data_IF_072569869755
#
_entry.id   IF_072569869755
#
_cell.length_a   1.000
_cell.length_b   1.000
_cell.length_c   1.000
_cell.angle_alpha   90.00
_cell.angle_beta   90.00
_cell.angle_gamma   90.00
#
_symmetry.space_group_name_H-M   'P 1'
#
loop_
_entity.id
_entity.type
_entity.pdbx_description
1 polymer ?
#
# COMPACT_ATOMS: atom_id res chain seq x y z
N UNK A 1 -10.21 -5.04 5.12
CA UNK A 1 -11.63 -4.23 4.72
C UNK A 1 -10.83 -3.18 3.59
N UNK A 2 -11.57 -3.08 2.97
CA UNK A 2 -11.72 -1.95 1.41
C UNK A 2 -12.32 -0.86 1.62
N UNK A 3 -12.87 -0.56 2.69
CA UNK A 3 -13.94 1.11 3.09
C UNK A 3 -12.89 2.17 3.58
N UNK A 4 -13.29 3.23 3.29
CA UNK A 4 -12.33 4.74 3.51
C UNK A 4 -12.81 4.91 5.52
N UNK A 5 -13.62 4.11 6.09
CA UNK A 5 -13.61 4.36 7.16
C UNK A 5 -13.20 2.73 8.18
N UNK A 6 -11.93 2.71 8.83
CA UNK A 6 -12.23 1.48 9.77
C UNK A 6 -13.53 1.45 10.61
N UNK A 7 -13.39 -0.17 10.55
CA UNK A 7 -14.67 -0.73 11.81
C UNK A 7 -14.14 0.00 13.16
N UNK A 8 -15.82 0.28 13.73
CA UNK A 8 -15.66 1.18 15.10
C UNK A 8 -16.84 -0.29 15.82
N UNK A 9 -16.05 -0.53 16.96
CA UNK A 9 -14.95 -0.61 17.37
C UNK A 9 -13.78 -1.44 16.85
N UNK A 10 -12.32 -0.67 16.50
CA UNK A 10 -11.36 -1.65 15.59
C UNK A 10 -10.89 -2.86 16.46
N UNK A 11 -10.54 -2.62 17.64
CA UNK A 11 -10.05 -3.75 18.29
C UNK A 11 -11.41 -4.73 18.58
N UNK A 12 -12.30 -4.56 18.66
CA UNK A 12 -13.22 -5.95 18.31
C UNK A 12 -13.07 -6.71 17.21
N UNK A 13 -13.13 -5.96 15.86
CA UNK A 13 -13.09 -6.45 14.57
C UNK A 13 -11.66 -7.28 14.46
N UNK A 14 -10.53 -6.70 14.78
CA UNK A 14 -9.44 -7.20 14.96
C UNK A 14 -8.79 -8.66 15.63
N UNK A 15 -9.59 -8.59 17.06
CA UNK A 15 -9.44 -9.88 17.65
C UNK A 15 -10.12 -10.86 17.27
N UNK A 16 -11.57 -10.57 16.71
CA UNK A 16 -12.40 -11.59 15.71
C UNK A 16 -11.17 -12.68 15.38
N UNK A 17 -10.83 -12.17 14.26
CA UNK A 17 -9.76 -12.68 13.49
C UNK A 17 -8.56 -13.18 13.45
N UNK A 18 -8.30 -12.35 14.96
CA UNK A 18 -6.94 -13.19 15.71
C UNK A 18 -7.12 -14.56 16.50
N UNK A 19 -8.44 -14.21 17.17
CA UNK A 19 -9.13 -15.67 18.12
C UNK A 19 -9.32 -17.22 17.19
N UNK A 20 -9.56 -16.46 15.79
CA UNK A 20 -9.26 -17.82 14.71
C UNK A 20 -8.52 -18.70 14.19
N UNK A 21 -7.42 -17.98 14.30
CA UNK A 21 -6.02 -18.47 14.03
C UNK A 21 -4.80 -18.02 15.43
N UNK A 22 -5.24 -17.54 16.34
CA UNK A 22 -4.85 -18.02 18.11
C UNK A 22 -5.40 -18.05 19.33
N UNK A 23 -6.53 -19.18 19.24
CA UNK A 23 -7.57 -19.01 20.15
C UNK A 23 -6.93 -19.13 21.91
N UNK A 24 -5.50 -19.54 21.90
CA UNK A 24 -4.87 -19.27 23.08
C UNK A 24 -4.48 -17.99 23.65
N UNK A 25 -4.78 -16.66 22.69
CA UNK A 25 -4.91 -15.63 23.12
C UNK A 25 -6.28 -14.93 23.75
N UNK A 26 -7.14 -15.37 23.99
CA UNK A 26 -8.11 -14.84 24.11
C UNK A 26 -8.63 -14.53 25.87
N UNK A 27 -7.62 -15.02 26.51
CA UNK A 27 -7.70 -14.04 27.68
C UNK A 27 -6.08 -13.00 27.69
N UNK A 28 -5.45 -12.61 26.68
CA UNK A 28 -5.19 -12.01 26.80
C UNK A 28 -5.79 -10.57 26.75
N UNK A 29 -5.23 -9.03 27.28
CA UNK A 29 -5.58 -7.86 26.89
C UNK A 29 -4.96 -7.07 25.67
N UNK A 30 -5.98 -6.79 24.88
CA UNK A 30 -5.73 -6.19 23.83
C UNK A 30 -5.15 -4.30 23.91
N UNK A 31 -3.64 -3.94 24.47
CA UNK A 31 -3.57 -2.43 24.82
C UNK A 31 -4.01 -1.63 23.65
N UNK A 32 -3.73 -2.24 22.49
CA UNK A 32 -3.40 -0.99 21.23
C UNK A 32 -3.80 -1.86 19.95
N UNK A 33 -5.15 -1.09 19.67
CA UNK A 33 -5.48 -1.44 17.92
C UNK A 33 -5.07 0.11 16.64
N UNK A 34 -4.51 -0.04 15.80
CA UNK A 34 -4.68 0.73 14.80
C UNK A 34 -4.79 0.24 13.20
N UNK A 35 -5.00 0.69 13.05
CA UNK A 35 -5.07 0.56 11.63
C UNK A 35 -4.29 2.06 10.36
N UNK A 36 -4.02 1.74 9.00
CA UNK A 36 -3.59 2.74 7.96
C UNK A 36 -4.21 2.47 6.60
N UNK A 37 -4.08 3.10 5.45
CA UNK A 37 -4.13 3.88 4.71
C UNK A 37 -3.03 3.37 3.65
N UNK A 38 -3.00 2.03 3.00
CA UNK A 38 -1.68 2.22 2.06
C UNK A 38 -1.92 2.54 0.38
N UNK A 39 -0.85 3.18 -0.22
CA UNK A 39 -1.03 3.25 -1.49
C UNK A 39 -0.94 2.43 -2.12
N UNK A 40 -1.94 2.07 -3.15
CA UNK A 40 -1.17 0.39 -4.33
C UNK A 40 -1.25 1.61 -5.43
N UNK A 41 -0.62 0.96 -6.50
CA UNK A 41 -0.47 1.63 -7.91
C UNK A 41 -1.42 0.59 -8.37
N UNK A 42 -1.78 1.18 -10.35
CA UNK A 42 -2.26 0.15 -10.74
C UNK A 42 -1.96 -1.47 -10.98
N UNK A 43 -0.31 -1.10 -11.48
CA UNK A 43 0.47 -2.19 -12.21
C UNK A 43 1.23 -2.78 -10.60
N UNK A 44 1.12 -2.32 -9.49
CA UNK A 44 1.73 -2.71 -7.95
C UNK A 44 3.00 -2.29 -7.88
N UNK A 45 3.63 -1.38 -8.83
CA UNK A 45 4.94 -1.25 -8.89
C UNK A 45 5.10 0.10 -7.87
N UNK A 46 6.18 -0.09 -7.05
CA UNK A 46 6.53 1.54 -6.16
C UNK A 46 7.10 2.00 -7.41
N UNK A 47 7.04 3.47 -6.67
CA UNK A 47 6.84 5.06 -7.94
C UNK A 47 7.92 5.83 -7.57
N UNK A 48 9.25 5.71 -7.56
CA UNK A 48 10.58 5.88 -7.23
C UNK A 48 10.82 7.23 -8.35
N UNK A 49 11.26 8.72 -8.14
CA UNK A 49 11.50 9.41 -9.23
C UNK A 49 12.11 10.90 -8.08
N UNK A 50 12.36 11.71 -9.18
CA UNK A 50 12.92 13.00 -8.76
C UNK A 50 11.91 14.16 -9.37
N UNK A 51 11.19 14.96 -8.60
CA UNK A 51 9.95 16.07 -9.08
C UNK A 51 10.87 17.20 -9.16
N UNK A 52 11.62 17.40 -8.90
CA UNK A 52 12.71 18.75 -9.19
C UNK A 52 13.66 18.31 -8.58
N UNK A 53 15.41 19.16 -9.11
CA UNK A 53 16.69 18.64 -8.47
C UNK A 53 16.91 18.70 -7.49
N UNK A 54 16.04 19.07 -6.57
CA UNK A 54 16.56 18.62 -5.13
C UNK A 54 15.43 18.04 -4.30
N UNK A 55 14.32 17.59 -5.19
CA UNK A 55 13.14 16.98 -4.11
C UNK A 55 12.64 15.48 -5.01
N UNK A 56 13.03 14.44 -4.62
CA UNK A 56 12.82 13.13 -4.61
C UNK A 56 11.89 12.53 -4.27
N UNK A 57 11.22 11.44 -4.69
CA UNK A 57 9.67 10.70 -3.76
C UNK A 57 10.01 9.38 -4.12
N UNK A 58 9.44 8.89 -2.86
CA UNK A 58 9.65 7.26 -2.74
C UNK A 58 8.00 6.57 -2.81
N UNK A 59 6.90 6.53 -3.48
CA UNK A 59 5.64 6.27 -2.77
C UNK A 59 4.98 5.06 -3.45
N UNK A 60 3.72 4.30 -3.11
CA UNK A 60 3.23 3.61 -4.05
C UNK A 60 3.81 2.21 -3.65
N UNK A 61 4.22 1.76 -2.26
CA UNK A 61 4.63 0.45 -2.46
C UNK A 61 3.52 -0.73 -1.88
N UNK A 62 2.26 -0.67 -2.98
CA UNK A 62 1.46 -1.54 -2.50
C UNK A 62 1.34 -2.61 -1.80
N UNK A 63 1.77 -2.71 -0.68
CA UNK A 63 1.27 -3.45 0.60
C UNK A 63 2.98 -3.78 0.82
N UNK A 64 4.31 -3.60 -0.05
CA UNK A 64 5.22 -4.63 -0.24
C UNK A 64 6.31 -3.60 0.46
N UNK A 65 5.90 -2.79 1.54
CA UNK A 65 6.59 -1.15 1.74
C UNK A 65 7.50 -1.60 2.98
N UNK A 66 7.81 -3.01 3.52
CA UNK A 66 8.67 -3.27 4.76
C UNK A 66 9.88 -3.52 3.73
N UNK A 67 9.99 -4.41 2.65
CA UNK A 67 10.66 -5.09 1.60
C UNK A 67 11.07 -3.28 1.27
N UNK A 68 10.31 -2.47 0.52
CA UNK A 68 10.64 -1.83 -0.82
C UNK A 68 11.05 -0.61 -0.08
N UNK A 69 10.95 0.15 1.37
CA UNK A 69 11.36 0.79 2.25
C UNK A 69 12.86 0.69 2.22
N UNK A 70 13.19 -0.27 2.44
CA UNK A 70 14.76 -0.33 2.80
C UNK A 70 15.30 0.05 1.65
N UNK A 71 15.23 -0.60 0.39
CA UNK A 71 15.71 -0.30 -0.99
C UNK A 71 15.41 0.99 -1.48
N UNK A 72 14.25 1.62 -1.28
CA UNK A 72 14.02 3.24 -1.87
C UNK A 72 14.82 3.93 -0.68
N UNK A 73 14.69 3.92 0.64
CA UNK A 73 16.01 4.43 0.85
C UNK A 73 17.16 4.33 0.83
N UNK A 74 17.95 3.42 0.36
CA UNK A 74 19.21 3.13 -0.67
C UNK A 74 19.03 4.15 -1.65
N UNK A 75 18.33 3.69 -2.42
CA UNK A 75 18.54 4.18 -3.90
C UNK A 75 18.05 5.62 -3.54
N UNK A 76 17.79 6.67 -2.86
CA UNK A 76 17.28 7.61 -2.55
C UNK A 76 18.62 8.24 -2.11
N UNK A 77 19.05 7.80 -0.93
CA UNK A 77 20.75 8.32 -0.22
C UNK A 77 21.72 8.06 -1.42
N UNK A 78 21.88 7.00 -2.33
CA UNK A 78 22.94 7.27 -3.68
C UNK A 78 22.40 8.43 -4.31
N UNK A 79 21.66 8.55 -4.89
CA UNK A 79 21.23 10.27 -5.69
C UNK A 79 21.57 11.43 -5.22
N UNK A 80 20.98 11.34 -3.37
CA UNK A 80 21.50 12.56 -2.94
C UNK A 80 22.94 12.62 -3.07
N UNK A 81 23.66 11.27 -2.44
CA UNK A 81 25.05 11.63 -3.09
C UNK A 81 25.46 11.95 -4.28
N UNK A 82 24.57 11.93 -5.43
CA UNK A 82 24.98 12.42 -6.74
C UNK A 82 25.31 10.94 -7.68
N UNK A 83 25.02 9.75 -7.05
CA UNK A 83 24.46 8.52 -8.26
C UNK A 83 23.61 8.49 -8.88
N UNK A 84 23.08 8.73 -9.65
CA UNK A 84 21.69 8.63 -9.94
C UNK A 84 21.35 7.28 -10.86
N UNK A 85 22.23 6.47 -11.16
CA UNK A 85 21.97 5.44 -12.10
C UNK A 85 20.47 4.25 -11.55
N UNK A 86 20.70 4.08 -10.54
CA UNK A 86 19.77 3.61 -9.74
C UNK A 86 18.28 4.09 -9.47
N UNK A 87 18.16 5.19 -9.43
CA UNK A 87 16.52 6.18 -9.41
C UNK A 87 16.41 6.07 -10.98
N UNK A 88 17.33 6.69 -11.92
CA UNK A 88 16.86 6.66 -13.39
C UNK A 88 16.20 5.13 -13.85
N UNK A 89 16.41 3.89 -13.28
CA UNK A 89 15.75 2.98 -13.50
C UNK A 89 14.63 2.63 -12.84
N UNK A 90 14.11 3.20 -11.56
CA UNK A 90 12.72 3.16 -11.03
C UNK A 90 12.25 4.42 -11.82
N UNK A 91 12.58 5.59 -12.17
CA UNK A 91 12.02 6.29 -12.79
C UNK A 91 11.52 6.41 -14.43
N UNK A 92 12.26 5.58 -14.94
CA UNK A 92 11.52 4.82 -16.28
C UNK A 92 10.43 3.77 -16.27
N UNK A 93 10.19 3.38 -14.82
CA UNK A 93 8.92 2.28 -15.07
C UNK A 93 7.96 3.37 -15.13
N UNK A 94 6.82 3.28 -16.02
CA UNK A 94 5.59 3.58 -16.49
C UNK A 94 4.51 3.29 -15.13
N UNK A 95 4.29 4.03 -14.62
CA UNK A 95 2.70 3.88 -13.55
C UNK A 95 2.11 4.21 -14.14
N UNK A 96 0.55 3.25 -14.63
CA UNK A 96 -0.25 3.94 -15.34
C UNK A 96 -1.10 4.40 -14.03
N UNK A 97 -1.87 5.68 -15.06
CA UNK A 97 -2.70 6.54 -14.32
C UNK A 97 -4.27 5.43 -13.67
N UNK A 98 -4.39 5.60 -12.86
CA UNK A 98 -6.24 5.07 -12.91
C UNK A 98 -7.06 5.15 -13.80
N UNK A 99 -7.69 4.19 -14.68
CA UNK A 99 -8.77 4.66 -16.02
C UNK A 99 -9.53 5.30 -15.33
N UNK A 100 -10.00 6.91 -15.67
CA UNK A 100 -10.34 8.32 -15.26
C UNK A 100 -10.65 8.33 -14.30
N UNK A 101 -9.48 8.69 -13.71
CA UNK A 101 -8.56 9.10 -12.87
C UNK A 101 -8.99 9.42 -11.35
N UNK A 102 -9.19 10.66 -10.83
CA UNK A 102 -9.62 10.75 -9.60
C UNK A 102 -11.45 10.41 -9.38
N UNK A 103 -11.79 10.43 -10.35
CA UNK A 103 -13.37 10.82 -10.31
C UNK A 103 -14.08 9.40 -10.23
N UNK A 104 -13.31 8.61 -11.19
CA UNK A 104 -13.81 7.12 -11.23
C UNK A 104 -12.97 6.10 -10.21
N UNK A 105 -12.32 6.42 -9.68
CA UNK A 105 -11.14 5.62 -8.84
C UNK A 105 -11.94 4.99 -8.33
N UNK A 106 -12.88 5.47 -7.27
CA UNK A 106 -13.59 4.55 -6.37
C UNK A 106 -14.70 3.71 -6.83
N UNK A 107 -15.53 4.22 -7.35
CA UNK A 107 -16.41 3.22 -8.79
C UNK A 107 -15.90 2.23 -8.96
N UNK A 108 -14.98 2.42 -10.06
CA UNK A 108 -13.94 1.75 -10.38
C UNK A 108 -13.35 0.34 -10.01
N UNK A 109 -13.02 1.24 -8.50
CA UNK A 109 -12.14 0.36 -7.33
C UNK A 109 -13.03 -1.12 -6.76
N UNK A 110 -14.29 -0.07 -6.74
CA UNK A 110 -15.39 -0.98 -6.06
C UNK A 110 -16.00 -2.20 -6.56
N UNK A 111 -15.94 -1.92 -7.64
CA UNK A 111 -16.60 -2.92 -9.32
C UNK A 111 -15.64 -3.83 -9.47
N UNK A 112 -14.14 -3.44 -9.42
CA UNK A 112 -13.08 -4.58 -9.14
C UNK A 112 -12.78 -5.36 -8.03
N UNK A 113 -13.38 -5.20 -6.93
CA UNK A 113 -13.32 -5.80 -6.06
C UNK A 113 -14.78 -7.09 -5.73
N UNK A 114 -15.66 -6.49 -6.24
CA UNK A 114 -17.09 -7.24 -6.51
C UNK A 114 -16.94 -8.04 -7.45
N UNK A 115 -16.20 -7.96 -8.98
CA UNK A 115 -15.97 -9.07 -9.76
C UNK A 115 -15.01 -9.89 -9.34
N UNK A 116 -13.91 -9.33 -8.47
CA UNK A 116 -13.08 -10.40 -8.10
C UNK A 116 -13.49 -11.50 -7.20
N UNK A 117 -14.43 -10.73 -6.54
CA UNK A 117 -14.81 -11.26 -5.19
C UNK A 117 -15.76 -12.66 -5.78
N UNK A 118 -16.64 -12.31 -6.75
CA UNK A 118 -17.54 -13.35 -7.26
C UNK A 118 -17.01 -14.27 -8.01
N UNK A 119 -15.80 -13.99 -8.73
CA UNK A 119 -15.30 -14.88 -9.73
C UNK A 119 -14.07 -16.16 -8.37
N UNK A 120 -13.75 -15.71 -7.25
CA UNK A 120 -12.68 -16.38 -6.56
C UNK A 120 -13.89 -17.22 -5.54
N UNK A 121 -15.26 -17.36 -5.89
CA UNK A 121 -16.29 -18.08 -5.49
C UNK A 121 -16.97 -19.37 -6.29
N UNK A 122 -16.39 -18.86 -7.57
CA UNK A 122 -16.90 -19.75 -8.90
C UNK A 122 -15.48 -21.28 -8.71
#
# INVERSE_FOLDING_TARGET
>A
NYTRKFPHPLKDYVQRTMLEVYPELAQKRIDYAWGGSIAVTVNRMSHLGRLRPNVFFAHGFSGHGIAMASLAGTVMAEAISGTLDRLDIFSKIKIPTFPGGTLLRWPGFYLGMLYYSIRDRL
#
